data_IF_458053018031
#
_entry.id   IF_458053018031
#
_cell.length_a   1.000
_cell.length_b   1.000
_cell.length_c   1.000
_cell.angle_alpha   90.00
_cell.angle_beta   90.00
_cell.angle_gamma   90.00
#
_symmetry.space_group_name_H-M   'P 1'
#
loop_
_entity.id
_entity.type
_entity.pdbx_description
1 polymer ?
#
# COMPACT_ATOMS: atom_id res chain seq x y z
N UNK A 1 -33.34 -3.71 -24.92
CA UNK A 1 -32.51 -2.57 -25.50
C UNK A 1 -31.52 -2.65 -25.48
N UNK A 2 -30.71 -3.65 -25.86
CA UNK A 2 -29.57 -3.54 -27.04
C UNK A 2 -28.73 -2.06 -27.16
N UNK A 3 -27.90 -2.29 -26.76
CA UNK A 3 -26.69 -2.26 -27.53
C UNK A 3 -25.38 -2.69 -27.59
N UNK A 4 -25.00 -3.90 -28.07
CA UNK A 4 -23.50 -4.56 -28.01
C UNK A 4 -22.80 -3.58 -29.40
N UNK A 5 -21.69 -3.55 -28.70
CA UNK A 5 -20.01 -2.83 -29.50
C UNK A 5 -18.90 -3.87 -29.18
N UNK A 6 -18.80 -5.11 -29.98
CA UNK A 6 -17.71 -5.72 -30.12
C UNK A 6 -16.56 -5.14 -30.91
N UNK A 7 -15.33 -5.38 -30.02
CA UNK A 7 -13.77 -4.76 -31.09
C UNK A 7 -13.56 -6.06 -31.49
N UNK A 8 -12.76 -5.49 -32.50
CA UNK A 8 -12.02 -5.96 -34.08
C UNK A 8 -10.87 -7.29 -33.37
N UNK A 9 -11.24 -7.89 -32.75
CA UNK A 9 -9.96 -9.13 -32.04
C UNK A 9 -10.20 -10.52 -31.65
N UNK A 10 -11.25 -10.94 -32.62
CA UNK A 10 -11.52 -12.19 -32.17
C UNK A 10 -10.78 -13.76 -32.74
N UNK A 11 -10.69 -14.65 -32.66
CA UNK A 11 -9.74 -15.66 -33.28
C UNK A 11 -10.87 -17.00 -33.67
N UNK A 12 -10.51 -16.42 -34.86
CA UNK A 12 -11.47 -17.41 -36.10
C UNK A 12 -11.31 -18.75 -35.46
N UNK A 13 -12.06 -19.33 -35.17
CA UNK A 13 -12.48 -21.31 -35.07
C UNK A 13 -12.70 -21.60 -36.38
N UNK A 14 -12.16 -22.53 -36.37
CA UNK A 14 -12.13 -23.57 -37.72
C UNK A 14 -12.59 -24.57 -37.29
N UNK A 15 -14.29 -25.14 -37.53
CA UNK A 15 -14.78 -26.09 -37.48
C UNK A 15 -14.48 -27.29 -38.37
N UNK A 16 -14.51 -28.61 -37.95
CA UNK A 16 -14.53 -29.53 -38.72
C UNK A 16 -15.92 -30.28 -39.58
N UNK A 17 -15.51 -31.35 -39.55
CA UNK A 17 -16.59 -31.95 -39.69
C UNK A 17 -16.92 -33.30 -41.16
N UNK A 18 -16.61 -34.24 -41.07
CA UNK A 18 -17.10 -35.45 -41.08
C UNK A 18 -17.38 -35.92 -42.84
N UNK A 19 -16.13 -37.27 -42.95
CA UNK A 19 -16.97 -38.23 -42.91
C UNK A 19 -17.48 -38.91 -44.33
N UNK A 20 -17.52 -39.78 -44.99
CA UNK A 20 -18.26 -40.39 -46.27
C UNK A 20 -17.94 -41.40 -47.34
N UNK A 21 -17.50 -42.55 -47.49
CA UNK A 21 -17.12 -43.19 -47.95
C UNK A 21 -17.81 -43.24 -49.10
N UNK A 22 -17.48 -44.02 -50.50
CA UNK A 22 -18.00 -44.90 -51.77
C UNK A 22 -17.13 -44.34 -53.08
N UNK A 23 -17.15 -45.83 -52.85
CA UNK A 23 -16.49 -46.79 -54.40
C UNK A 23 -17.15 -46.19 -55.83
N UNK A 24 -16.42 -46.56 -56.50
CA UNK A 24 -17.19 -46.57 -58.11
C UNK A 24 -16.11 -46.03 -59.12
N UNK A 25 -15.04 -46.65 -59.92
CA UNK A 25 -15.29 -47.73 -61.68
C UNK A 25 -15.86 -46.66 -62.30
N UNK A 26 -14.40 -46.84 -63.29
CA UNK A 26 -14.77 -47.16 -64.67
C UNK A 26 -14.92 -45.63 -65.36
N UNK A 27 -14.45 -45.84 -66.17
CA UNK A 27 -14.05 -44.65 -67.21
C UNK A 27 -13.29 -44.32 -68.04
N UNK A 28 -12.82 -45.56 -69.33
CA UNK A 28 -11.80 -45.25 -70.51
C UNK A 28 -12.41 -44.55 -71.35
N UNK A 29 -11.52 -43.63 -71.25
CA UNK A 29 -11.64 -42.29 -72.64
C UNK A 29 -11.26 -41.78 -73.55
N UNK A 30 -10.69 -41.84 -74.74
CA UNK A 30 -10.12 -41.79 -75.94
C UNK A 30 -8.62 -40.40 -75.57
N UNK A 31 -7.39 -41.05 -75.85
CA UNK A 31 -6.32 -40.47 -75.90
C UNK A 31 -6.24 -39.08 -76.76
N UNK A 32 -6.24 -38.14 -76.84
CA UNK A 32 -5.91 -37.48 -78.01
C UNK A 32 -4.77 -36.69 -78.13
N UNK A 33 -4.26 -37.30 -79.50
CA UNK A 33 -2.83 -37.30 -79.86
C UNK A 33 -1.71 -35.96 -80.08
N UNK A 34 -2.27 -34.91 -79.26
CA UNK A 34 -1.47 -33.87 -79.56
C UNK A 34 -1.11 -32.83 -78.29
N UNK A 35 0.09 -33.21 -77.50
CA UNK A 35 -0.06 -32.29 -76.62
C UNK A 35 1.46 -32.72 -75.69
N UNK A 36 2.50 -32.92 -76.38
CA UNK A 36 3.78 -33.45 -75.97
C UNK A 36 4.36 -31.65 -75.63
N UNK A 37 4.30 -31.65 -74.17
CA UNK A 37 5.13 -29.98 -74.21
C UNK A 37 6.96 -30.57 -74.37
N UNK A 38 7.73 -29.69 -74.53
CA UNK A 38 9.23 -30.07 -75.01
C UNK A 38 9.76 -30.19 -73.60
N UNK A 39 11.04 -30.86 -73.18
CA UNK A 39 11.84 -31.41 -72.58
C UNK A 39 12.44 -30.11 -72.22
N UNK A 40 11.81 -29.09 -70.84
CA UNK A 40 13.31 -28.09 -70.52
C UNK A 40 14.30 -28.08 -70.25
N UNK A 41 15.51 -28.03 -70.65
CA UNK A 41 16.52 -28.08 -70.04
C UNK A 41 16.55 -27.71 -68.14
N UNK A 42 16.56 -28.27 -67.54
CA UNK A 42 17.00 -27.80 -65.98
C UNK A 42 18.60 -26.73 -66.27
N UNK A 43 18.56 -25.50 -66.16
CA UNK A 43 19.25 -24.94 -65.68
C UNK A 43 19.24 -25.39 -64.22
N UNK A 44 20.74 -24.71 -64.00
CA UNK A 44 20.63 -24.96 -61.85
C UNK A 44 20.07 -23.19 -61.78
N UNK A 45 19.46 -23.91 -61.17
CA UNK A 45 18.87 -22.66 -59.90
C UNK A 45 19.12 -22.33 -58.70
N UNK A 46 19.88 -20.96 -58.90
CA UNK A 46 20.19 -20.21 -57.27
C UNK A 46 19.96 -20.54 -56.60
N UNK A 47 18.56 -21.27 -55.61
CA UNK A 47 17.68 -20.79 -54.91
C UNK A 47 18.37 -20.47 -53.55
N UNK A 48 18.14 -20.06 -53.06
CA UNK A 48 18.98 -19.43 -51.44
C UNK A 48 19.09 -20.69 -50.71
N UNK A 49 20.46 -21.18 -50.42
CA UNK A 49 20.59 -22.05 -49.47
C UNK A 49 20.59 -21.76 -48.13
N UNK A 50 18.80 -22.64 -47.66
CA UNK A 50 19.46 -22.49 -46.60
C UNK A 50 20.18 -23.94 -46.13
N UNK A 51 21.40 -23.57 -45.58
CA UNK A 51 22.11 -24.29 -45.31
C UNK A 51 21.45 -25.34 -44.12
N UNK A 52 21.16 -26.38 -44.52
CA UNK A 52 20.86 -27.57 -43.87
C UNK A 52 21.82 -27.16 -42.63
N UNK A 53 21.37 -28.16 -41.32
CA UNK A 53 22.27 -28.35 -40.59
C UNK A 53 23.36 -29.01 -40.51
N UNK A 54 22.90 -30.71 -41.50
CA UNK A 54 23.81 -31.43 -42.04
C UNK A 54 24.89 -30.50 -42.68
N UNK A 55 24.87 -29.60 -43.46
CA UNK A 55 25.99 -29.28 -44.11
C UNK A 55 26.70 -28.32 -43.20
N UNK A 56 26.29 -27.64 -42.66
CA UNK A 56 26.78 -27.19 -41.45
C UNK A 56 27.62 -28.09 -40.39
N UNK A 57 26.86 -29.33 -40.38
CA UNK A 57 27.83 -30.08 -39.21
C UNK A 57 28.85 -30.75 -40.48
N UNK A 58 28.67 -30.98 -41.42
CA UNK A 58 29.30 -31.58 -42.38
C UNK A 58 30.71 -30.73 -42.88
N UNK A 59 30.73 -28.87 -43.19
CA UNK A 59 31.60 -28.27 -42.90
C UNK A 59 32.15 -28.08 -41.40
N UNK A 60 31.34 -27.94 -40.65
CA UNK A 60 31.89 -27.87 -38.96
C UNK A 60 32.93 -29.30 -39.35
N UNK A 61 32.58 -30.47 -40.05
CA UNK A 61 33.55 -31.53 -39.69
C UNK A 61 34.99 -31.23 -40.58
N UNK A 62 34.61 -30.88 -41.66
CA UNK A 62 35.53 -30.60 -42.18
C UNK A 62 36.60 -29.94 -42.35
N UNK A 63 36.35 -28.68 -41.45
CA UNK A 63 36.78 -27.58 -41.03
C UNK A 63 37.86 -27.50 -39.87
N UNK A 64 37.12 -28.46 -38.96
CA UNK A 64 37.81 -29.32 -37.75
C UNK A 64 38.08 -30.80 -37.95
N UNK A 65 37.90 -31.40 -38.46
CA UNK A 65 38.47 -32.40 -39.18
C UNK A 65 39.67 -32.66 -39.88
N UNK A 66 40.49 -31.80 -40.20
CA UNK A 66 41.48 -31.65 -41.19
C UNK A 66 42.52 -31.15 -40.42
N UNK A 67 42.43 -30.86 -39.20
CA UNK A 67 43.60 -30.05 -38.69
C UNK A 67 45.02 -30.75 -37.56
N UNK A 68 43.71 -31.96 -37.30
CA UNK A 68 44.25 -32.55 -35.76
C UNK A 68 45.40 -34.12 -36.99
N UNK A 69 46.47 -34.63 -36.97
CA UNK A 69 47.52 -35.00 -37.29
C UNK A 69 46.73 -36.42 -36.18
N UNK A 70 46.50 -36.93 -37.40
CA UNK A 70 46.86 -38.42 -36.76
C UNK A 70 47.67 -39.57 -36.84
N UNK A 71 48.18 -39.63 -35.48
CA UNK A 71 49.49 -39.88 -35.23
C UNK A 71 49.02 -41.12 -34.36
N UNK A 72 48.92 -42.28 -34.57
CA UNK A 72 48.69 -43.44 -34.04
C UNK A 72 49.22 -43.93 -32.81
N UNK A 73 48.36 -43.57 -31.53
CA UNK A 73 49.01 -43.44 -30.01
C UNK A 73 48.51 -42.81 -29.19
N UNK A 74 48.09 -41.72 -29.27
CA UNK A 74 47.31 -40.85 -28.31
C UNK A 74 45.83 -40.49 -28.32
N UNK A 75 44.77 -40.77 -27.80
CA UNK A 75 43.63 -40.26 -27.73
C UNK A 75 43.04 -38.80 -27.51
N UNK A 76 43.26 -37.98 -28.67
CA UNK A 76 42.83 -36.88 -28.70
C UNK A 76 41.28 -36.83 -28.38
N UNK A 77 40.45 -37.05 -28.00
CA UNK A 77 39.09 -37.20 -27.74
C UNK A 77 39.27 -37.21 -26.00
N UNK A 78 40.46 -37.49 -25.51
CA UNK A 78 40.32 -37.33 -23.73
C UNK A 78 40.93 -35.74 -23.78
N UNK A 79 41.84 -35.14 -24.73
CA UNK A 79 42.03 -33.77 -24.44
C UNK A 79 40.99 -32.95 -24.80
N UNK A 80 40.03 -33.46 -25.74
CA UNK A 80 38.61 -32.52 -25.81
C UNK A 80 38.17 -32.95 -24.89
N UNK A 81 37.84 -34.04 -24.65
CA UNK A 81 36.90 -34.63 -23.07
C UNK A 81 37.69 -33.54 -21.87
N UNK A 82 39.32 -33.29 -21.77
CA UNK A 82 39.59 -32.66 -21.10
C UNK A 82 39.22 -31.63 -20.68
N UNK A 83 39.18 -30.79 -22.19
CA UNK A 83 39.18 -29.37 -22.12
C UNK A 83 37.36 -29.00 -21.73
N UNK A 84 36.77 -29.64 -22.51
CA UNK A 84 35.16 -30.06 -22.11
C UNK A 84 35.28 -29.49 -20.44
N UNK A 85 35.59 -30.90 -19.71
CA UNK A 85 35.59 -30.49 -18.20
C UNK A 85 35.83 -29.28 -18.32
N UNK A 86 36.98 -28.69 -17.99
CA UNK A 86 37.64 -27.83 -17.67
C UNK A 86 36.89 -26.09 -17.99
N UNK A 87 36.16 -26.00 -19.19
CA UNK A 87 35.44 -25.06 -19.36
C UNK A 87 34.19 -25.65 -18.47
N UNK A 88 33.75 -26.42 -18.20
CA UNK A 88 32.40 -27.20 -17.68
C UNK A 88 32.63 -26.77 -16.21
N UNK A 89 33.74 -27.02 -15.26
CA UNK A 89 34.24 -26.87 -14.42
C UNK A 89 34.11 -24.97 -14.57
N UNK A 90 35.13 -24.75 -15.04
CA UNK A 90 34.96 -22.95 -15.08
C UNK A 90 33.52 -22.19 -15.18
N UNK A 91 32.87 -22.75 -16.19
CA UNK A 91 31.22 -22.46 -15.98
C UNK A 91 30.63 -22.53 -15.01
N UNK A 92 30.90 -23.62 -14.14
CA UNK A 92 29.99 -23.65 -12.94
C UNK A 92 30.51 -23.55 -12.11
N UNK A 93 31.82 -22.91 -11.31
CA UNK A 93 32.27 -22.52 -10.36
C UNK A 93 32.50 -21.01 -10.37
N UNK A 94 31.68 -20.19 -10.62
CA UNK A 94 31.73 -18.75 -11.16
C UNK A 94 30.10 -18.42 -10.64
N UNK A 95 30.29 -17.57 -9.80
CA UNK A 95 28.75 -17.18 -9.06
C UNK A 95 28.79 -15.32 -9.20
N UNK A 96 27.68 -15.07 -9.59
CA UNK A 96 27.86 -13.60 -9.53
C UNK A 96 26.91 -13.47 -8.36
N UNK A 97 26.85 -12.34 -7.22
CA UNK A 97 26.08 -12.29 -6.22
C UNK A 97 25.60 -10.97 -6.48
N UNK A 98 24.48 -10.14 -6.30
CA UNK A 98 23.79 -9.03 -6.27
C UNK A 98 24.34 -7.99 -5.39
N UNK A 99 24.42 -6.66 -5.27
CA UNK A 99 25.21 -5.92 -4.54
C UNK A 99 24.24 -5.88 -2.65
N UNK A 100 22.87 -6.76 -3.08
CA UNK A 100 21.90 -6.79 -1.88
C UNK A 100 21.52 -8.27 -1.95
N UNK A 101 22.39 -9.19 -2.19
CA UNK A 101 22.28 -10.30 -1.84
C UNK A 101 23.65 -11.15 -1.23
N UNK A 102 23.04 -11.84 0.19
CA UNK A 102 24.16 -13.26 0.23
C UNK A 102 24.02 -14.66 0.00
N UNK A 103 25.42 -15.45 -0.81
CA UNK A 103 25.39 -16.80 -1.19
C UNK A 103 25.48 -17.05 0.34
N UNK A 104 24.50 -18.41 0.04
CA UNK A 104 25.00 -19.57 0.90
C UNK A 104 25.33 -21.01 0.20
N UNK A 105 26.75 -21.08 0.88
CA UNK A 105 27.20 -22.42 0.12
C UNK A 105 27.28 -23.82 1.07
N UNK A 106 26.82 -24.48 0.30
CA UNK A 106 26.62 -25.61 0.82
C UNK A 106 27.32 -26.74 0.09
N UNK A 107 28.03 -27.61 0.81
CA UNK A 107 29.25 -28.91 0.89
C UNK A 107 28.43 -30.23 0.72
N UNK A 108 27.76 -30.82 -0.24
CA UNK A 108 27.38 -31.58 -0.07
C UNK A 108 25.77 -31.88 0.57
N UNK A 109 25.05 -30.84 0.72
CA UNK A 109 23.85 -30.38 1.36
C UNK A 109 24.28 -30.03 2.58
N UNK A 110 24.94 -29.59 3.08
CA UNK A 110 25.89 -29.42 4.46
C UNK A 110 26.35 -28.00 4.17
N UNK A 111 25.67 -26.69 5.02
CA UNK A 111 26.46 -25.26 5.49
C UNK A 111 27.64 -25.67 5.45
N UNK A 112 28.25 -24.75 4.41
CA UNK A 112 29.87 -24.66 4.56
C UNK A 112 30.37 -23.04 4.98
N UNK A 113 30.17 -22.23 4.13
CA UNK A 113 30.09 -20.78 4.03
C UNK A 113 29.08 -19.59 3.63
N UNK A 114 28.97 -18.47 4.49
CA UNK A 114 28.80 -17.37 3.54
C UNK A 114 29.36 -16.87 2.90
N UNK A 115 28.89 -15.84 1.61
CA UNK A 115 30.01 -14.97 1.06
C UNK A 115 29.09 -14.11 0.08
N UNK A 116 29.66 -12.94 0.40
CA UNK A 116 29.18 -11.46 0.18
C UNK A 116 29.18 -11.46 -0.97
N UNK A 117 28.62 -9.85 -1.09
CA UNK A 117 28.08 -9.80 -2.92
C UNK A 117 29.67 -9.13 -3.24
N UNK A 118 29.27 -9.47 -5.03
CA UNK A 118 30.49 -9.82 -5.70
C UNK A 118 30.36 -11.04 -6.63
N UNK A 119 31.57 -11.04 -7.24
CA UNK A 119 32.00 -12.98 -7.69
C UNK A 119 33.04 -13.24 -7.03
N UNK A 120 32.17 -14.93 -6.63
CA UNK A 120 32.29 -15.72 -5.79
C UNK A 120 32.89 -17.23 -6.73
N UNK A 121 33.70 -17.67 -6.00
CA UNK A 121 34.30 -18.96 -6.43
C UNK A 121 33.51 -20.24 -5.74
N UNK A 122 32.99 -21.21 -6.45
CA UNK A 122 32.95 -22.10 -5.71
C UNK A 122 33.01 -23.28 -6.32
N UNK A 123 33.20 -24.77 -5.45
CA UNK A 123 33.74 -26.02 -6.23
C UNK A 123 32.18 -26.19 -7.50
N UNK A 124 32.91 -26.93 -8.25
CA UNK A 124 31.81 -27.24 -9.56
C UNK A 124 30.14 -28.66 -8.63
N UNK A 125 29.42 -27.68 -8.80
CA UNK A 125 28.16 -29.05 -8.81
C UNK A 125 28.41 -30.15 -8.97
N UNK A 126 28.53 -31.77 -8.68
CA UNK A 126 27.43 -31.77 -7.43
C UNK A 126 28.25 -31.34 -5.99
N UNK A 127 29.26 -31.13 -6.07
CA UNK A 127 29.94 -30.58 -4.64
C UNK A 127 29.83 -29.40 -3.88
N UNK A 128 29.37 -28.38 -4.45
CA UNK A 128 28.86 -27.33 -3.56
C UNK A 128 27.86 -26.53 -4.36
N UNK A 129 26.98 -26.63 -3.94
CA UNK A 129 25.99 -25.30 -3.96
C UNK A 129 25.44 -24.81 -3.78
N UNK A 130 25.39 -23.42 -4.40
CA UNK A 130 25.35 -21.36 -3.49
C UNK A 130 23.93 -21.31 -4.04
N UNK A 131 22.97 -20.91 -3.08
CA UNK A 131 21.84 -19.98 -2.84
C UNK A 131 22.15 -18.83 -2.59
N UNK A 132 21.25 -17.69 -3.43
CA UNK A 132 21.35 -16.60 -3.13
C UNK A 132 20.08 -15.74 -2.43
N UNK A 133 20.58 -15.35 -1.37
CA UNK A 133 19.36 -14.59 -0.17
C UNK A 133 19.33 -12.82 -0.47
N UNK A 134 18.45 -12.99 -1.06
CA UNK A 134 17.69 -11.31 -0.88
C UNK A 134 17.75 -10.37 0.46
N UNK A 135 18.59 -9.66 0.72
CA UNK A 135 18.73 -9.20 2.05
C UNK A 135 17.60 -7.80 2.33
N UNK A 136 16.77 -7.48 0.99
CA UNK A 136 16.26 -6.56 0.91
C UNK A 136 15.20 -6.38 2.00
N UNK A 137 14.14 -5.24 2.29
CA UNK A 137 13.00 -5.10 3.04
C UNK A 137 12.00 -5.63 2.46
N UNK A 138 11.00 -6.37 2.67
CA UNK A 138 10.19 -7.14 1.83
C UNK A 138 8.92 -6.82 3.07
N UNK A 139 7.84 -6.25 2.53
CA UNK A 139 6.16 -6.35 3.28
C UNK A 139 5.58 -7.24 2.92
N UNK A 140 4.97 -7.89 4.32
CA UNK A 140 4.02 -8.58 4.34
C UNK A 140 2.67 -8.06 5.19
N UNK A 141 1.53 -8.06 3.89
CA UNK A 141 0.32 -7.46 4.45
C UNK A 141 -0.57 -8.51 4.98
N UNK A 142 -0.99 -8.14 6.44
CA UNK A 142 -2.22 -9.34 6.81
C UNK A 142 -3.34 -8.77 7.16
N UNK A 143 -4.48 -8.87 6.58
CA UNK A 143 -5.75 -8.53 6.95
C UNK A 143 -6.11 -7.19 5.69
N UNK A 144 -7.08 -7.29 5.49
CA UNK A 144 -7.57 -6.14 5.08
C UNK A 144 -8.01 -6.05 3.13
N UNK A 145 -7.74 -6.89 2.82
CA UNK A 145 -7.83 -8.05 1.10
C UNK A 145 -9.42 -7.92 0.91
N UNK A 146 -9.64 -8.05 -0.25
CA UNK A 146 -11.09 -7.08 -0.74
C UNK A 146 -12.32 -8.44 -0.91
N UNK A 147 -11.15 -9.84 0.11
CA UNK A 147 -12.19 -10.86 -0.40
C UNK A 147 -12.59 -11.49 0.85
N UNK A 148 -12.68 -10.87 2.14
CA UNK A 148 -13.15 -11.72 3.46
C UNK A 148 -12.43 -11.97 4.34
N UNK A 149 -10.51 -11.86 4.24
CA UNK A 149 -9.62 -11.67 4.82
C UNK A 149 -9.86 -10.66 6.06
N UNK A 150 -10.99 -11.06 6.73
CA UNK A 150 -11.30 -10.28 7.93
C UNK A 150 -10.32 -10.19 9.10
N UNK A 151 -9.83 -9.87 9.61
CA UNK A 151 -8.50 -10.13 10.55
C UNK A 151 -8.84 -9.63 11.71
N UNK A 152 -10.49 -10.32 12.55
CA UNK A 152 -10.76 -9.67 13.73
C UNK A 152 -10.05 -10.00 15.12
N UNK A 153 -9.40 -9.24 15.65
CA UNK A 153 -8.96 -9.31 17.02
C UNK A 153 -9.69 -8.88 18.11
N UNK A 154 -9.78 -9.21 19.07
CA UNK A 154 -10.69 -8.47 20.75
C UNK A 154 -9.46 -8.24 21.18
N UNK A 155 -9.77 -6.87 21.79
CA UNK A 155 -9.37 -6.08 22.50
C UNK A 155 -9.33 -5.96 23.83
N UNK A 156 -8.43 -5.77 25.06
CA UNK A 156 -8.80 -5.89 26.33
C UNK A 156 -10.14 -5.22 27.05
N UNK A 157 -10.65 -4.61 25.98
CA UNK A 157 -11.43 -4.08 27.01
C UNK A 157 -13.61 -5.07 26.31
N UNK A 158 -12.99 -6.12 25.37
CA UNK A 158 -14.11 -7.11 25.43
C UNK A 158 -14.29 -6.68 23.85
N UNK A 159 -13.83 -6.06 23.01
CA UNK A 159 -14.59 -5.32 21.88
C UNK A 159 -13.87 -6.13 20.85
N UNK A 160 -14.25 -6.06 19.25
CA UNK A 160 -13.75 -6.57 18.26
C UNK A 160 -13.56 -5.55 17.49
N UNK A 161 -12.22 -5.76 17.04
CA UNK A 161 -11.78 -4.75 15.91
C UNK A 161 -10.77 -5.32 14.47
N UNK A 162 -11.54 -5.00 13.22
CA UNK A 162 -11.33 -5.37 12.18
C UNK A 162 -9.62 -4.86 11.95
N UNK A 163 -8.49 -5.46 12.23
CA UNK A 163 -6.84 -5.02 11.62
C UNK A 163 -6.07 -5.39 10.58
N UNK A 164 -5.88 -4.34 9.78
CA UNK A 164 -4.87 -4.81 8.58
C UNK A 164 -3.80 -3.96 8.76
N UNK A 165 -3.01 -4.19 9.08
CA UNK A 165 -1.28 -3.64 9.41
C UNK A 165 -0.63 -4.98 8.24
N UNK A 166 1.04 -4.19 8.27
CA UNK A 166 1.61 -4.77 7.13
C UNK A 166 3.10 -4.40 8.05
N UNK A 167 3.44 -5.75 7.87
CA UNK A 167 5.23 -6.35 8.82
C UNK A 167 6.36 -6.08 7.50
N UNK A 168 7.34 -5.07 7.93
CA UNK A 168 8.50 -5.04 7.59
C UNK A 168 9.55 -5.88 7.78
N UNK A 169 10.08 -6.62 7.02
CA UNK A 169 11.31 -7.73 7.35
C UNK A 169 12.14 -7.84 6.58
N UNK A 170 13.49 -8.12 7.25
CA UNK A 170 14.43 -8.63 6.29
C UNK A 170 14.86 -9.93 6.68
N UNK A 171 16.25 -10.30 5.91
CA UNK A 171 17.23 -11.32 6.09
C UNK A 171 18.18 -10.80 6.97
N UNK A 172 18.29 -11.29 8.23
CA UNK A 172 19.72 -10.93 9.08
C UNK A 172 20.67 -11.69 8.95
N UNK A 173 19.97 -13.12 9.27
CA UNK A 173 21.38 -14.21 8.89
C UNK A 173 21.16 -15.02 7.78
N UNK A 174 21.47 -15.11 6.15
CA UNK A 174 20.61 -15.86 5.84
C UNK A 174 21.08 -17.31 6.36
N UNK A 175 22.17 -18.09 6.96
CA UNK A 175 22.43 -19.17 7.48
C UNK A 175 21.29 -20.03 7.59
N UNK A 176 20.59 -18.91 9.21
CA UNK A 176 19.39 -19.30 10.41
C UNK A 176 18.09 -19.16 9.15
N UNK A 177 18.19 -18.93 8.13
CA UNK A 177 16.95 -18.15 7.64
C UNK A 177 16.75 -19.26 6.74
N UNK A 178 17.88 -20.11 5.49
CA UNK A 178 17.45 -21.14 4.99
C UNK A 178 17.39 -22.24 5.77
N UNK A 179 18.08 -22.58 7.55
CA UNK A 179 17.80 -23.87 7.25
C UNK A 179 17.13 -24.28 8.70
N UNK A 180 16.51 -22.90 9.43
CA UNK A 180 16.25 -23.04 10.63
C UNK A 180 14.67 -23.77 10.30
N UNK A 181 14.04 -23.03 9.45
CA UNK A 181 12.37 -23.28 8.74
C UNK A 181 11.89 -23.51 7.98
N UNK A 182 11.16 -24.32 7.27
CA UNK A 182 10.99 -24.60 6.46
C UNK A 182 9.99 -23.84 5.60
N UNK A 183 9.14 -23.16 6.21
CA UNK A 183 8.12 -21.65 5.43
C UNK A 183 8.59 -21.01 6.94
N UNK A 184 9.59 -19.64 6.13
CA UNK A 184 9.59 -18.86 6.50
C UNK A 184 8.65 -17.86 6.24
N UNK A 185 8.02 -17.15 5.72
CA UNK A 185 6.91 -16.24 4.78
C UNK A 185 5.75 -16.62 5.93
N UNK A 186 5.21 -17.93 5.73
CA UNK A 186 4.12 -18.78 6.42
C UNK A 186 4.44 -18.33 7.97
N UNK A 187 5.66 -18.59 8.61
CA UNK A 187 5.77 -18.25 9.88
C UNK A 187 5.86 -17.37 10.68
N UNK A 188 7.02 -16.05 9.87
CA UNK A 188 6.73 -14.70 10.35
C UNK A 188 4.93 -13.88 10.16
N UNK A 189 4.15 -14.78 9.18
CA UNK A 189 3.07 -13.78 8.91
C UNK A 189 2.16 -14.78 10.60
N UNK A 190 2.08 -15.96 10.82
CA UNK A 190 1.68 -16.64 11.90
C UNK A 190 2.19 -16.04 13.76
N UNK A 191 3.06 -15.39 13.12
CA UNK A 191 3.98 -15.27 14.46
C UNK A 191 3.10 -13.38 14.70
N UNK A 192 3.31 -12.84 13.70
CA UNK A 192 2.83 -11.63 13.72
C UNK A 192 1.28 -11.46 13.99
N UNK A 193 0.15 -12.31 13.57
CA UNK A 193 -1.02 -12.42 13.94
C UNK A 193 -0.94 -12.90 15.72
N UNK A 194 -0.51 -13.87 15.93
CA UNK A 194 -0.08 -13.70 17.00
C UNK A 194 0.20 -13.09 18.03
N UNK A 195 1.13 -12.35 17.73
CA UNK A 195 1.63 -10.82 18.68
C UNK A 195 0.82 -9.72 18.56
N UNK A 196 -0.09 -9.93 17.29
CA UNK A 196 -0.91 -8.90 17.26
C UNK A 196 -1.73 -8.98 18.36
N UNK A 197 -2.45 -9.92 18.19
CA UNK A 197 -3.35 -10.43 19.03
C UNK A 197 -3.34 -9.99 20.66
N UNK A 198 -1.90 -11.01 20.77
CA UNK A 198 -1.74 -10.53 21.86
C UNK A 198 -1.31 -9.18 22.83
N UNK A 199 -0.58 -8.28 21.64
CA UNK A 199 -0.79 -6.99 22.45
C UNK A 199 -2.01 -6.50 22.35
N UNK A 200 -2.76 -6.57 21.33
CA UNK A 200 -4.32 -5.93 21.50
C UNK A 200 -5.37 -6.33 22.63
N UNK A 201 -5.05 -7.79 22.93
CA UNK A 201 -5.67 -7.74 24.13
C UNK A 201 -5.38 -7.34 25.73
N UNK A 202 -4.39 -6.28 25.35
CA UNK A 202 -3.98 -5.37 26.40
C UNK A 202 -4.29 -4.11 26.37
N UNK A 203 -4.74 -3.49 25.28
CA UNK A 203 -5.09 -2.63 25.28
C UNK A 203 -6.77 -2.15 24.89
N UNK A 204 -7.08 -1.23 24.83
CA UNK A 204 -8.71 -0.58 24.84
C UNK A 204 -8.74 -0.05 23.04
N UNK A 205 -9.89 -0.51 23.00
CA UNK A 205 -10.87 0.13 21.29
C UNK A 205 -10.22 1.24 21.35
N UNK A 206 -10.21 2.39 21.87
CA UNK A 206 -9.88 3.94 22.39
C UNK A 206 -8.41 3.67 21.64
N UNK A 207 -7.69 3.46 22.53
CA UNK A 207 -6.27 3.40 22.13
C UNK A 207 -6.18 2.39 20.56
N UNK A 208 -6.72 1.53 20.40
CA UNK A 208 -6.08 0.92 19.20
C UNK A 208 -6.84 1.60 17.57
N UNK A 209 -7.89 2.72 17.90
CA UNK A 209 -8.53 3.52 17.03
C UNK A 209 -7.76 4.95 16.56
N UNK A 210 -7.27 5.28 18.23
CA UNK A 210 -6.61 7.08 18.25
C UNK A 210 -5.16 6.62 18.68
N UNK A 211 -4.56 7.40 19.44
CA UNK A 211 -3.35 7.72 19.64
C UNK A 211 -2.25 6.48 20.20
N UNK A 212 -2.89 5.40 20.75
CA UNK A 212 -2.13 4.61 21.06
C UNK A 212 -1.27 3.35 20.33
N UNK A 213 -1.76 4.16 18.54
CA UNK A 213 -0.85 2.86 17.39
C UNK A 213 0.42 3.08 17.62
N UNK A 214 1.27 3.82 17.97
CA UNK A 214 2.58 3.96 17.58
C UNK A 214 3.07 2.55 18.84
N UNK A 215 2.65 2.67 19.73
CA UNK A 215 2.77 1.98 21.19
C UNK A 215 2.37 0.19 20.86
N UNK A 216 1.54 0.12 20.30
CA UNK A 216 0.61 -1.16 19.89
C UNK A 216 2.31 -1.66 19.30
N UNK A 217 2.15 -0.96 17.54
CA UNK A 217 3.19 -0.74 16.97
C UNK A 217 4.54 -1.64 17.32
N UNK A 218 5.10 -0.81 18.36
CA UNK A 218 6.73 -0.79 19.02
C UNK A 218 6.64 -2.46 19.78
N UNK A 219 5.46 -2.76 20.05
CA UNK A 219 5.41 -3.70 21.12
C UNK A 219 5.06 -5.10 20.36
N UNK A 220 4.26 -4.69 19.10
CA UNK A 220 4.11 -6.17 18.41
C UNK A 220 5.88 -5.76 17.67
N UNK A 221 6.26 -5.09 17.30
CA UNK A 221 7.74 -5.25 16.77
C UNK A 221 8.66 -5.99 17.73
N UNK A 222 8.68 -5.77 18.80
CA UNK A 222 9.47 -6.58 20.08
C UNK A 222 8.96 -7.79 20.02
N UNK A 223 8.02 -8.24 20.73
CA UNK A 223 7.15 -9.47 20.85
C UNK A 223 7.60 -10.25 19.51
N UNK A 224 7.33 -9.69 18.60
CA UNK A 224 7.55 -10.46 17.42
C UNK A 224 8.78 -10.62 17.22
N UNK A 225 10.02 -9.97 17.48
CA UNK A 225 11.49 -10.20 17.24
C UNK A 225 11.89 -11.11 18.20
N UNK A 226 10.90 -11.00 19.37
CA UNK A 226 11.68 -11.93 20.56
C UNK A 226 11.24 -13.69 20.23
N UNK A 227 9.99 -13.48 19.79
CA UNK A 227 9.48 -15.33 19.15
C UNK A 227 10.93 -15.89 18.16
N UNK A 228 10.81 -15.10 16.95
CA UNK A 228 11.23 -14.99 15.96
C UNK A 228 13.22 -15.49 15.96
N UNK A 229 13.37 -14.84 17.37
CA UNK A 229 14.90 -15.19 17.73
C UNK A 229 15.08 -15.91 18.59
N UNK A 230 13.93 -16.72 19.11
CA UNK A 230 13.73 -18.06 19.65
C UNK A 230 13.41 -19.13 18.93
N UNK A 231 12.99 -18.89 18.01
CA UNK A 231 12.85 -19.98 16.61
C UNK A 231 14.03 -19.96 15.68
N UNK A 232 15.40 -18.99 16.15
CA UNK A 232 16.47 -18.79 14.99
C UNK A 232 15.98 -18.95 13.42
N UNK A 233 15.06 -17.75 13.63
CA UNK A 233 14.66 -17.36 11.99
C UNK A 233 15.47 -16.83 10.81
N UNK A 234 16.36 -16.72 11.82
CA UNK A 234 17.39 -15.55 11.31
C UNK A 234 16.97 -13.91 9.99
N UNK A 235 16.35 -13.89 10.70
CA UNK A 235 14.78 -12.41 10.47
C UNK A 235 15.10 -11.58 11.39
N UNK A 236 14.80 -10.14 10.91
CA UNK A 236 14.87 -8.80 11.66
C UNK A 236 13.70 -8.21 11.20
N UNK A 237 13.05 -7.98 12.10
CA UNK A 237 11.59 -6.95 12.39
C UNK A 237 12.11 -5.69 11.93
N UNK A 238 12.20 -4.84 10.64
CA UNK A 238 12.44 -3.40 10.70
C UNK A 238 11.09 -2.68 11.11
N UNK A 239 9.77 -2.88 11.61
CA UNK A 239 8.99 -2.18 11.89
C UNK A 239 7.63 -2.90 11.75
N UNK A 240 6.66 -2.52 11.97
CA UNK A 240 5.01 -3.08 12.03
C UNK A 240 4.22 -1.70 11.95
N UNK A 241 2.97 -1.73 10.74
CA UNK A 241 2.22 -1.01 10.81
C UNK A 241 1.18 -0.78 9.96
N UNK A 242 -0.07 -0.40 11.29
CA UNK A 242 -0.95 -0.61 11.49
C UNK A 242 -1.82 0.50 10.02
N UNK A 243 -1.91 -0.29 9.22
CA UNK A 243 -2.86 0.63 8.32
C UNK A 243 -4.36 0.87 8.62
N UNK A 244 -5.03 0.21 9.14
CA UNK A 244 -6.62 0.23 9.33
C UNK A 244 -6.94 -0.38 10.30
N UNK A 245 -7.70 0.15 11.44
CA UNK A 245 -8.40 -0.61 12.68
C UNK A 245 -9.46 0.24 13.12
N UNK A 246 -11.00 -0.68 12.41
CA UNK A 246 -12.00 -0.37 12.24
C UNK A 246 -12.90 -1.55 12.93
N UNK A 247 -13.98 -0.76 13.81
CA UNK A 247 -14.88 -1.85 14.25
C UNK A 247 -15.66 -2.77 12.78
N UNK A 248 -16.02 -4.08 13.23
CA UNK A 248 -16.67 -4.35 12.08
C UNK A 248 -17.87 -3.89 11.70
N UNK A 249 -17.95 -3.87 10.21
CA UNK A 249 -18.89 -2.87 9.62
C UNK A 249 -20.01 -3.32 10.27
N UNK A 250 -20.67 -4.08 10.31
CA UNK A 250 -22.21 -4.70 11.08
C UNK A 250 -22.41 -3.93 12.25
N UNK A 251 -21.33 -3.02 13.16
CA UNK A 251 -21.38 -2.52 14.80
C UNK A 251 -21.28 -0.92 14.04
N UNK A 252 -20.48 -0.10 13.04
CA UNK A 252 -19.98 0.59 12.37
C UNK A 252 -21.21 2.05 13.02
N UNK A 253 -22.15 1.55 12.51
CA UNK A 253 -23.72 2.63 12.80
C UNK A 253 -23.88 3.25 14.12
N UNK A 254 -23.68 2.02 15.34
CA UNK A 254 -23.85 2.21 16.18
C UNK A 254 -22.76 2.74 17.26
N UNK A 255 -21.25 2.40 16.54
CA UNK A 255 -20.32 2.67 17.12
C UNK A 255 -20.28 4.11 16.92
N UNK A 256 -20.31 4.87 15.37
CA UNK A 256 -20.91 6.30 14.98
C UNK A 256 -21.63 6.73 16.05
N UNK A 257 -23.22 6.24 16.50
CA UNK A 257 -24.09 6.74 17.02
C UNK A 257 -23.47 6.91 18.63
N UNK A 258 -22.82 6.25 19.49
CA UNK A 258 -22.20 6.81 20.39
C UNK A 258 -21.07 7.35 20.42
N UNK A 259 -20.01 7.26 20.00
CA UNK A 259 -19.16 8.52 19.48
C UNK A 259 -19.90 9.75 19.28
N UNK A 260 -20.68 10.14 18.41
CA UNK A 260 -21.44 11.00 18.34
C UNK A 260 -22.09 11.90 19.40
N UNK A 261 -22.68 10.92 20.30
CA UNK A 261 -23.74 10.89 21.60
C UNK A 261 -22.29 11.78 22.75
N UNK A 262 -21.42 10.80 22.62
CA UNK A 262 -20.25 11.40 23.62
C UNK A 262 -19.47 12.49 23.64
N UNK A 263 -19.53 13.08 22.00
CA UNK A 263 -19.01 14.01 21.62
C UNK A 263 -20.00 15.34 22.02
N UNK A 264 -21.11 14.75 21.86
CA UNK A 264 -22.65 16.07 22.46
C UNK A 264 -22.33 16.25 23.61
N UNK A 265 -22.39 15.31 24.47
CA UNK A 265 -22.14 15.40 25.95
C UNK A 265 -20.60 16.33 26.27
N UNK A 266 -19.80 15.95 25.70
CA UNK A 266 -18.75 17.19 25.91
C UNK A 266 -18.87 18.20 25.77
N UNK A 267 -19.62 18.43 24.40
CA UNK A 267 -19.39 19.86 23.83
C UNK A 267 -20.78 20.70 24.99
N UNK A 268 -21.67 20.09 25.47
CA UNK A 268 -22.49 20.11 26.53
C UNK A 268 -21.35 20.98 27.90
N UNK A 269 -20.76 20.24 28.02
CA UNK A 269 -20.19 20.19 29.26
C UNK A 269 -18.98 21.61 29.15
N UNK A 270 -18.79 21.60 28.06
CA UNK A 270 -17.48 22.46 27.69
C UNK A 270 -17.91 23.89 27.54
N UNK A 271 -19.80 23.91 27.00
CA UNK A 271 -20.13 24.93 26.82
C UNK A 271 -21.16 25.73 28.24
N UNK A 272 -21.21 24.61 29.27
CA UNK A 272 -21.29 25.06 30.18
C UNK A 272 -20.64 25.46 30.94
N UNK A 273 -19.35 24.96 30.89
CA UNK A 273 -18.27 25.44 31.54
C UNK A 273 -17.48 26.64 31.15
N UNK A 274 -17.59 27.07 30.03
CA UNK A 274 -17.48 28.78 29.24
C UNK A 274 -18.39 29.40 30.07
N UNK A 275 -20.12 29.39 29.87
CA UNK A 275 -20.77 30.12 30.00
C UNK A 275 -20.70 30.89 31.58
N UNK A 276 -20.39 29.48 32.44
CA UNK A 276 -19.46 30.05 34.09
C UNK A 276 -18.76 30.71 33.97
N UNK A 277 -17.82 30.32 33.18
CA UNK A 277 -16.51 31.23 33.40
C UNK A 277 -16.94 32.63 32.64
N UNK A 278 -17.47 32.97 31.57
CA UNK A 278 -18.39 34.03 31.13
C UNK A 278 -19.17 35.25 32.25
N UNK A 279 -19.64 34.60 32.82
CA UNK A 279 -20.56 34.88 33.86
C UNK A 279 -19.80 35.49 35.29
N UNK A 280 -18.70 34.55 35.39
CA UNK A 280 -18.47 34.33 36.54
C UNK A 280 -17.36 36.28 36.36
N UNK A 281 -16.33 36.47 35.13
CA UNK A 281 -15.24 37.36 34.40
C UNK A 281 -16.49 38.66 34.28
N UNK A 282 -17.71 38.56 33.64
CA UNK A 282 -18.92 39.54 34.01
C UNK A 282 -18.69 39.96 35.00
N UNK A 283 -19.25 39.63 35.87
CA UNK A 283 -19.60 39.63 37.36
C UNK A 283 -18.26 40.41 37.92
N UNK A 284 -17.36 39.76 38.10
CA UNK A 284 -15.99 40.49 38.96
C UNK A 284 -15.57 41.45 37.86
N UNK A 285 -15.71 41.89 36.42
CA UNK A 285 -15.46 42.85 35.87
C UNK A 285 -16.44 43.96 36.00
N UNK A 286 -17.55 44.09 36.65
CA UNK A 286 -18.45 44.68 37.09
C UNK A 286 -18.14 44.97 38.39
N UNK A 287 -18.02 44.39 39.20
CA UNK A 287 -17.55 44.80 41.02
C UNK A 287 -16.27 45.55 40.72
N UNK A 288 -15.28 45.44 39.87
CA UNK A 288 -13.75 46.06 39.74
C UNK A 288 -14.11 47.49 39.13
N UNK A 289 -15.30 47.72 38.05
CA UNK A 289 -15.57 49.12 37.84
C UNK A 289 -16.43 49.66 38.79
N UNK A 290 -17.12 48.86 39.46
CA UNK A 290 -17.66 49.43 40.58
C UNK A 290 -17.02 50.09 41.54
N UNK A 291 -15.81 49.31 42.06
CA UNK A 291 -14.82 49.86 42.85
C UNK A 291 -13.97 51.13 42.37
N UNK A 292 -13.93 51.25 41.34
CA UNK A 292 -13.20 52.06 40.58
C UNK A 292 -13.88 53.52 40.76
N UNK A 293 -15.03 53.58 40.20
CA UNK A 293 -16.04 54.65 40.34
C UNK A 293 -16.42 55.08 42.02
N UNK A 294 -16.61 53.92 42.84
CA UNK A 294 -16.58 54.34 44.54
C UNK A 294 -15.43 55.13 44.93
N UNK A 295 -14.31 54.51 44.37
CA UNK A 295 -12.94 55.40 45.04
C UNK A 295 -12.93 56.53 44.29
N UNK A 296 -13.38 57.18 42.64
CA UNK A 296 -13.60 58.49 42.62
C UNK A 296 -14.57 59.29 43.35
N UNK A 297 -15.66 58.10 43.44
CA UNK A 297 -16.35 59.09 43.97
C UNK A 297 -15.94 59.50 45.84
N UNK A 298 -15.27 58.76 46.75
CA UNK A 298 -15.05 59.50 47.29
C UNK A 298 -14.50 60.80 47.46
N UNK A 299 -13.67 60.91 46.30
CA UNK A 299 -12.88 62.13 46.15
C UNK A 299 -13.73 63.23 45.92
N UNK A 300 -14.66 62.83 45.14
CA UNK A 300 -15.16 64.03 44.76
C UNK A 300 -16.75 63.65 44.62
N UNK A 301 -17.56 63.77 45.21
CA UNK A 301 -19.21 63.13 44.62
C UNK A 301 -20.33 64.04 44.38
N UNK A 302 -19.76 65.30 43.92
CA UNK A 302 -20.81 66.08 43.14
C UNK A 302 -20.42 65.81 41.54
N UNK A 303 -19.06 65.98 41.60
CA UNK A 303 -18.43 66.04 39.94
C UNK A 303 -18.98 63.90 39.38
N UNK A 304 -18.71 63.41 40.09
CA UNK A 304 -18.79 62.24 39.67
C UNK A 304 -20.20 61.41 39.52
N UNK A 305 -21.07 62.19 40.92
CA UNK A 305 -22.53 62.01 40.14
C UNK A 305 -22.72 62.88 39.13
N UNK A 306 -22.61 63.49 39.21
CA UNK A 306 -22.70 64.59 37.54
C UNK A 306 -22.30 63.82 36.47
N UNK A 307 -21.25 63.73 36.05
CA UNK A 307 -20.57 62.87 35.38
C UNK A 307 -21.55 61.46 34.96
N UNK A 308 -21.34 60.11 35.94
CA UNK A 308 -22.49 59.43 35.66
C UNK A 308 -23.94 59.70 35.30
N UNK A 309 -24.50 60.89 35.69
CA UNK A 309 -25.66 61.08 35.19
C UNK A 309 -25.49 61.35 33.59
N UNK A 310 -24.73 61.97 33.24
CA UNK A 310 -24.23 62.41 31.80
C UNK A 310 -24.20 60.79 31.38
N UNK A 311 -23.34 59.97 31.65
CA UNK A 311 -22.92 59.19 31.10
C UNK A 311 -24.02 57.96 30.76
N UNK A 312 -24.98 58.13 31.77
CA UNK A 312 -26.29 57.06 31.38
C UNK A 312 -27.21 57.93 30.45
N UNK A 313 -27.32 59.20 30.99
CA UNK A 313 -28.28 59.78 29.62
C UNK A 313 -27.62 59.63 28.22
N UNK A 314 -26.62 59.68 28.18
CA UNK A 314 -25.87 59.29 26.73
C UNK A 314 -26.63 58.02 26.30
N UNK A 315 -25.75 56.89 27.01
CA UNK A 315 -26.10 55.33 26.80
C UNK A 315 -28.06 54.97 26.76
N UNK A 316 -28.22 55.73 27.16
CA UNK A 316 -30.12 55.66 27.35
C UNK A 316 -30.86 56.57 25.82
N UNK A 317 -30.18 57.91 26.00
CA UNK A 317 -30.26 58.19 24.58
C UNK A 317 -30.07 57.80 23.49
N UNK A 318 -28.74 57.59 23.35
CA UNK A 318 -28.34 56.83 22.15
C UNK A 318 -28.83 55.17 21.00
N UNK A 319 -29.59 54.80 22.19
CA UNK A 319 -30.56 53.64 21.73
C UNK A 319 -32.15 53.83 21.83
N UNK A 320 -32.11 55.40 21.96
CA UNK A 320 -33.72 55.47 21.68
C UNK A 320 -34.14 56.43 20.65
N UNK A 321 -34.87 56.25 19.63
CA UNK A 321 -34.93 57.48 18.92
C UNK A 321 -35.66 58.44 19.40
N UNK A 322 -34.74 59.32 18.49
CA UNK A 322 -34.95 60.80 18.87
C UNK A 322 -34.87 62.00 18.33
N UNK A 323 -36.32 62.69 18.10
CA UNK A 323 -36.38 63.96 17.26
C UNK A 323 -36.41 65.14 18.31
N UNK A 324 -35.10 65.76 17.40
CA UNK A 324 -35.03 66.78 18.18
C UNK A 324 -35.96 68.38 17.56
N UNK A 325 -36.91 68.92 17.95
CA UNK A 325 -37.31 69.92 17.50
C UNK A 325 -36.97 71.26 17.90
N UNK A 326 -36.22 72.40 17.55
CA UNK A 326 -35.81 73.37 17.57
C UNK A 326 -36.43 74.63 17.09
N UNK A 327 -37.37 74.63 17.17
CA UNK A 327 -38.20 75.99 16.50
C UNK A 327 -38.82 76.54 17.68
N UNK A 328 -39.25 77.57 18.26
CA UNK A 328 -40.13 78.58 18.91
C UNK A 328 -41.38 78.83 18.70
N UNK A 329 -42.37 77.62 18.74
CA UNK A 329 -43.68 78.32 18.24
C UNK A 329 -44.47 77.26 17.88
N UNK A 330 -43.56 75.69 17.18
CA UNK A 330 -44.23 75.12 16.27
C UNK A 330 -45.06 73.76 18.10
N UNK A 331 -46.31 73.90 17.91
CA UNK A 331 -46.63 72.41 18.70
C UNK A 331 -46.96 71.17 17.97
N UNK A 332 -45.87 70.31 18.48
CA UNK A 332 -45.21 68.98 18.04
C UNK A 332 -46.19 68.15 17.69
N UNK A 333 -47.06 68.20 16.57
CA UNK A 333 -47.85 66.74 16.10
C UNK A 333 -47.36 66.00 15.59
N UNK A 334 -46.83 64.83 16.10
CA UNK A 334 -45.82 63.51 15.61
C UNK A 334 -46.97 62.51 15.86
N UNK A 335 -47.65 62.48 14.43
CA UNK A 335 -48.65 61.12 14.21
C UNK A 335 -47.48 59.86 14.85
N UNK A 336 -47.74 59.11 15.66
CA UNK A 336 -46.97 57.97 16.51
C UNK A 336 -46.93 56.72 14.75
N UNK A 337 -47.96 56.65 13.87
CA UNK A 337 -47.56 55.63 12.79
C UNK A 337 -46.76 55.65 12.01
N UNK A 338 -46.28 57.06 11.46
CA UNK A 338 -45.33 57.56 10.71
C UNK A 338 -43.75 57.23 11.18
N UNK A 339 -43.11 57.13 12.43
CA UNK A 339 -42.03 56.27 13.02
C UNK A 339 -41.86 54.68 13.26
N UNK A 340 -42.86 54.17 13.02
CA UNK A 340 -42.96 52.59 13.00
C UNK A 340 -42.92 52.34 11.74
N UNK A 341 -42.56 52.79 10.66
CA UNK A 341 -42.62 52.48 9.22
C UNK A 341 -41.48 52.23 8.57
N UNK A 342 -40.18 52.47 9.16
CA UNK A 342 -38.89 52.66 8.74
C UNK A 342 -38.26 51.11 9.52
N UNK A 343 -38.85 49.73 9.14
CA UNK A 343 -37.36 48.85 9.70
C UNK A 343 -36.99 48.78 7.85
N UNK A 344 -36.18 48.42 7.83
CA UNK A 344 -35.34 47.59 6.75
C UNK A 344 -35.85 46.62 6.49
N UNK A 345 -36.23 45.97 5.45
CA UNK A 345 -36.74 44.44 4.74
C UNK A 345 -35.33 44.14 4.85
N UNK A 346 -34.83 43.00 6.02
CA UNK A 346 -34.60 41.81 5.95
C UNK A 346 -34.35 41.21 4.70
N UNK A 347 -33.80 41.12 3.52
CA UNK A 347 -33.75 40.84 2.42
C UNK A 347 -33.37 38.95 2.89
N UNK A 348 -34.38 38.41 2.46
CA UNK A 348 -34.75 36.73 2.39
C UNK A 348 -33.39 36.69 1.11
N UNK A 349 -31.99 35.93 1.86
CA UNK A 349 -31.06 35.32 1.23
C UNK A 349 -31.35 33.49 0.88
N UNK A 350 -31.65 32.74 0.20
CA UNK A 350 -32.10 31.59 -0.40
C UNK A 350 -30.87 30.70 -0.13
#
# INVERSE_FOLDING_TARGET
MNENKGGPWGPSGSGGGGGGDGGGDGGNGPRSPWGQPPRRRRTPGVGPNIASLDDLLKKGRERFGGRFPYQEGKPYWLYGLGVFLLLWLLFTSFHRIGPQEEGVVTTLGKYSRTVGPGINFTLPWPIESMEAVDQQIRPIAIGGGTGGDENLILTGDENIVNVAYTVRWRVRDPQLYLFSIQDQEGTIREVAESAMRAVMATVTLDDAMGGGRNDIENRVQHLMQQVLDRYRAGVQIEGVSIRQSDPPEKVNDAFKAVTSAQQEAASYTNNAQAYAQQVTQNAQGEAAAFDKVYAQYKLAPDVTRRRMYYDTMERVLSKVDKTIVEAPGVVSYLPLPAVRGQQPAQGEQK
#
